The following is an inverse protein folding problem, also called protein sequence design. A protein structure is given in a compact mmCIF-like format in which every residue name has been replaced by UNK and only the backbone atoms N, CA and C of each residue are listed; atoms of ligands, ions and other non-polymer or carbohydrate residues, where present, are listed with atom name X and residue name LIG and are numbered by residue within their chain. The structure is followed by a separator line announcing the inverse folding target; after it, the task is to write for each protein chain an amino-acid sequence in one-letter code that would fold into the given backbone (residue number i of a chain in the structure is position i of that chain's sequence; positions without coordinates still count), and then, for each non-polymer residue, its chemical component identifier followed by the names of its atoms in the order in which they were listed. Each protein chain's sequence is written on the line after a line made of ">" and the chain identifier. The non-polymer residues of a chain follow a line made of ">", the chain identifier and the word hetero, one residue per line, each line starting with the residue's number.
data_IF_225465958985
#
_entry.id   IF_225465958985
#
_cell.length_a   1.000
_cell.length_b   1.000
_cell.length_c   1.000
_cell.angle_alpha   90.00
_cell.angle_beta   90.00
_cell.angle_gamma   90.00
#
_symmetry.space_group_name_H-M   'P 1'
#
loop_
_entity.id
_entity.type
_entity.pdbx_description
1 polymer ?
#
# COMPACT_ATOMS: atom_id res chain seq x y z
N UNK A 1 19.02 -12.27 -2.70
CA UNK A 1 19.39 -12.90 -1.50
C UNK A 1 18.28 -13.36 -0.73
N UNK A 2 17.52 -12.21 -0.12
CA UNK A 2 16.58 -12.23 0.69
C UNK A 2 15.51 -12.35 0.64
N UNK A 3 14.94 -11.88 -0.89
CA UNK A 3 13.67 -11.84 -1.19
C UNK A 3 13.48 -13.20 -2.29
N UNK A 4 14.31 -14.02 -2.70
CA UNK A 4 14.41 -14.76 -3.32
C UNK A 4 14.38 -16.03 -1.88
N UNK A 5 14.94 -16.15 -1.07
CA UNK A 5 14.55 -17.06 0.17
C UNK A 5 13.23 -16.86 0.55
N UNK A 6 12.51 -15.85 0.50
CA UNK A 6 11.30 -16.10 1.04
C UNK A 6 9.68 -16.30 0.20
N UNK A 7 10.91 -15.80 -1.26
CA UNK A 7 9.57 -16.89 -2.86
C UNK A 7 9.91 -18.23 -2.66
N UNK A 8 10.68 -19.31 -2.51
CA UNK A 8 11.19 -20.76 -1.99
C UNK A 8 10.45 -20.99 -0.55
N UNK A 9 10.45 -20.41 0.29
CA UNK A 9 9.66 -20.31 1.41
C UNK A 9 8.11 -20.09 1.47
N UNK A 10 7.78 -19.46 0.49
CA UNK A 10 6.12 -19.75 0.63
C UNK A 10 5.55 -20.93 0.18
N UNK A 11 6.15 -21.35 -0.60
CA UNK A 11 5.30 -22.92 -0.90
C UNK A 11 5.52 -23.89 0.37
N UNK A 12 6.71 -23.60 1.00
CA UNK A 12 7.05 -24.62 2.23
C UNK A 12 5.95 -24.41 3.19
N UNK A 13 5.58 -22.68 3.65
CA UNK A 13 5.16 -22.29 4.82
C UNK A 13 3.22 -22.96 4.70
N UNK A 14 3.24 -22.52 3.15
CA UNK A 14 1.52 -23.17 3.05
C UNK A 14 1.15 -24.34 2.70
N UNK A 15 2.31 -24.61 2.66
CA UNK A 15 2.66 -26.77 3.07
C UNK A 15 2.50 -26.64 4.42
N UNK A 16 3.06 -26.61 5.02
CA UNK A 16 2.65 -26.87 6.77
C UNK A 16 4.36 -27.54 6.90
N UNK A 17 5.36 -26.95 5.83
CA UNK A 17 6.53 -27.45 6.46
C UNK A 17 7.51 -26.29 6.35
N UNK A 18 7.28 -25.28 6.82
CA UNK A 18 8.12 -23.96 7.15
C UNK A 18 9.58 -24.44 7.40
N UNK A 19 10.98 -23.57 6.61
CA UNK A 19 11.92 -23.41 7.05
C UNK A 19 11.84 -23.11 8.94
N UNK A 20 13.10 -23.51 9.74
CA UNK A 20 13.18 -22.97 11.01
C UNK A 20 14.14 -21.71 11.01
N UNK A 21 12.70 -20.83 10.34
CA UNK A 21 13.02 -18.93 10.63
C UNK A 21 11.48 -18.55 11.26
N UNK A 22 11.96 -17.74 12.67
CA UNK A 22 10.69 -17.69 13.06
C UNK A 22 9.29 -17.23 12.59
N UNK A 23 9.49 -15.96 11.81
CA UNK A 23 8.43 -15.85 10.78
C UNK A 23 7.91 -16.49 10.05
N UNK A 24 8.25 -17.50 9.45
CA UNK A 24 8.22 -18.54 8.73
C UNK A 24 7.03 -19.82 9.29
N UNK A 25 7.68 -20.01 10.68
CA UNK A 25 7.04 -21.11 11.49
C UNK A 25 5.67 -20.14 11.92
N UNK A 26 5.92 -19.03 12.49
CA UNK A 26 4.46 -17.85 13.21
C UNK A 26 3.45 -18.15 11.67
N UNK A 27 3.69 -17.63 10.75
CA UNK A 27 3.24 -17.62 9.64
C UNK A 27 1.87 -19.11 9.19
N UNK A 28 2.96 -20.28 9.06
CA UNK A 28 2.35 -21.02 8.82
C UNK A 28 1.68 -21.95 9.88
N UNK A 29 1.54 -21.45 11.21
CA UNK A 29 0.90 -21.75 12.40
C UNK A 29 -0.75 -20.65 12.15
N UNK A 30 0.02 -19.66 11.65
CA UNK A 30 -1.70 -19.00 11.69
C UNK A 30 -2.57 -19.01 10.94
N UNK A 31 -1.88 -19.55 9.79
CA UNK A 31 -2.99 -20.02 8.69
C UNK A 31 -2.93 -21.30 8.70
N UNK A 32 -2.35 -22.05 9.46
CA UNK A 32 -3.37 -23.43 10.25
C UNK A 32 -4.67 -23.00 11.23
N UNK A 33 -4.44 -22.31 12.28
CA UNK A 33 -4.90 -21.69 12.89
C UNK A 33 -6.23 -21.08 12.30
N UNK A 34 -6.46 -20.21 11.11
CA UNK A 34 -7.05 -19.85 10.52
C UNK A 34 -8.02 -20.40 9.43
N UNK A 35 -7.48 -21.96 8.73
CA UNK A 35 -7.96 -22.86 8.17
C UNK A 35 -9.11 -23.99 9.09
N UNK A 36 -8.53 -24.11 10.74
CA UNK A 36 -9.31 -24.90 11.80
C UNK A 36 -10.67 -24.08 12.24
N UNK A 37 -9.92 -22.46 12.19
CA UNK A 37 -11.57 -21.93 12.81
C UNK A 37 -12.54 -21.56 11.51
N UNK A 38 -11.90 -21.17 10.67
CA UNK A 38 -13.23 -21.05 9.54
C UNK A 38 -13.70 -22.60 8.80
N UNK A 39 -13.41 -23.96 8.95
CA UNK A 39 -13.34 -25.58 8.36
C UNK A 39 -12.85 -24.65 6.75
N UNK A 40 -11.45 -24.33 6.52
CA UNK A 40 -11.06 -24.60 5.16
C UNK A 40 -11.88 -23.35 4.30
N UNK A 41 -13.02 -22.34 5.12
CA UNK A 41 -13.36 -21.40 3.79
C UNK A 41 -12.63 -20.37 4.01
N UNK A 42 -11.75 -20.09 4.68
CA UNK A 42 -10.58 -18.35 4.78
C UNK A 42 -9.64 -19.65 4.29
N UNK A 43 -8.68 -18.93 2.76
CA UNK A 43 -7.13 -18.93 2.65
C UNK A 43 -6.49 -18.38 1.84
N UNK A 44 -5.27 -18.52 2.43
CA UNK A 44 -4.29 -17.68 2.08
C UNK A 44 -4.04 -17.20 0.57
N UNK A 45 -4.23 -16.68 0.15
CA UNK A 45 -3.30 -16.80 -1.69
C UNK A 45 -2.20 -16.64 -1.48
N UNK A 46 -1.63 -17.94 -2.19
CA UNK A 46 -0.06 -17.65 -2.80
C UNK A 46 0.38 -17.01 -3.93
N UNK A 47 -0.58 -16.92 -4.88
CA UNK A 47 -0.59 -15.62 -5.57
C UNK A 47 -0.38 -14.60 -5.57
N UNK A 48 -0.85 -13.85 -4.26
CA UNK A 48 -0.98 -12.27 -3.76
C UNK A 48 0.31 -12.41 -2.99
N UNK A 49 0.78 -13.14 -2.00
CA UNK A 49 2.30 -13.13 -1.24
C UNK A 49 3.02 -13.38 -2.64
N UNK A 50 3.15 -13.93 -3.72
CA UNK A 50 4.31 -13.99 -4.68
C UNK A 50 4.52 -12.73 -5.25
N UNK A 51 3.36 -12.31 -5.30
CA UNK A 51 3.09 -10.84 -6.06
C UNK A 51 4.12 -9.95 -5.40
N UNK A 52 3.37 -9.77 -3.87
CA UNK A 52 4.00 -8.90 -3.10
C UNK A 52 5.64 -8.60 -2.95
N UNK A 53 6.26 -9.85 -3.15
CA UNK A 53 7.49 -10.22 -2.90
C UNK A 53 8.51 -9.90 -4.02
N UNK A 54 7.61 -10.01 -5.64
CA UNK A 54 8.46 -9.41 -6.64
C UNK A 54 8.17 -8.24 -6.67
N UNK A 55 7.03 -7.59 -6.76
CA UNK A 55 6.80 -6.13 -6.62
C UNK A 55 7.68 -5.68 -5.65
N UNK A 56 8.23 -6.08 -4.25
CA UNK A 56 9.25 -5.12 -3.89
C UNK A 56 10.58 -6.02 -3.92
N UNK A 57 10.94 -6.82 -4.80
CA UNK A 57 12.34 -7.01 -5.40
C UNK A 57 12.81 -6.11 -6.63
N UNK A 58 11.80 -5.52 -7.24
CA UNK A 58 11.54 -4.46 -8.36
C UNK A 58 12.04 -3.42 -7.69
N UNK A 59 11.56 -2.81 -6.94
CA UNK A 59 11.80 -1.84 -6.46
C UNK A 59 13.02 -1.41 -5.31
N UNK A 60 13.90 -3.03 -5.30
CA UNK A 60 14.89 -2.47 -4.41
C UNK A 60 16.12 -1.53 -4.86
N UNK A 61 16.12 -0.97 -6.35
CA UNK A 61 17.24 -0.35 -6.34
C UNK A 61 16.34 1.44 -6.53
N UNK A 62 15.56 1.09 -6.03
CA UNK A 62 14.82 2.80 -5.69
C UNK A 62 14.73 3.52 -7.41
N UNK A 63 14.86 2.67 -8.32
CA UNK A 63 14.34 3.41 -9.94
C UNK A 63 13.55 4.28 -9.68
N UNK A 64 13.65 5.61 -10.37
CA UNK A 64 12.08 6.27 -10.83
C UNK A 64 11.03 5.73 -11.53
N UNK A 65 9.62 6.11 -10.84
CA UNK A 65 8.72 5.33 -12.07
C UNK A 65 8.74 5.96 -12.89
N UNK A 66 8.56 5.44 -14.71
CA UNK A 66 8.02 6.01 -15.58
C UNK A 66 6.87 7.06 -15.55
N UNK A 67 5.85 6.43 -14.89
CA UNK A 67 4.70 7.17 -15.28
C UNK A 67 3.74 7.08 -14.10
N UNK A 68 2.93 7.99 -13.72
CA UNK A 68 1.76 7.91 -12.40
C UNK A 68 1.18 6.12 -12.80
N UNK A 69 0.72 5.80 -13.77
CA UNK A 69 0.43 4.52 -13.74
C UNK A 69 0.94 3.27 -13.49
N UNK A 70 2.35 3.62 -13.44
CA UNK A 70 3.39 2.76 -13.07
C UNK A 70 3.72 2.14 -11.46
N UNK A 71 3.18 3.74 -11.26
CA UNK A 71 3.49 4.14 -9.35
C UNK A 71 2.17 3.61 -8.74
N UNK A 72 1.25 3.93 -9.12
CA UNK A 72 -0.09 3.27 -9.04
C UNK A 72 0.13 1.52 -9.39
N UNK A 73 0.25 0.81 -10.62
CA UNK A 73 0.45 -0.58 -10.62
C UNK A 73 1.39 -1.10 -9.46
N UNK A 74 2.51 -0.14 -8.71
CA UNK A 74 3.29 -0.65 -7.54
C UNK A 74 2.57 -0.42 -5.86
N UNK A 75 1.62 0.17 -6.31
CA UNK A 75 0.73 0.77 -4.73
C UNK A 75 -0.11 -0.52 -4.67
N UNK A 76 -1.05 -0.93 -6.13
CA UNK A 76 -1.30 -2.30 -5.81
C UNK A 76 -0.77 -4.05 -5.73
N UNK A 77 0.18 -3.95 -6.42
CA UNK A 77 1.10 -5.24 -6.17
C UNK A 77 1.62 -5.48 -5.07
N UNK A 78 1.56 -3.85 -3.67
CA UNK A 78 2.38 -3.80 -2.98
C UNK A 78 1.08 -3.65 -1.67
N UNK A 79 0.95 -2.69 -1.92
CA UNK A 79 -0.23 -2.44 -0.35
C UNK A 79 -1.75 -2.44 -0.50
N UNK A 80 -2.33 -2.16 -2.16
CA UNK A 80 -3.54 -3.64 -1.85
C UNK A 80 -3.33 -4.70 -1.79
N UNK A 81 -2.41 -5.72 -2.00
CA UNK A 81 -2.10 -6.84 -2.31
C UNK A 81 -1.87 -7.43 -0.64
N UNK A 82 -1.70 -6.51 0.11
CA UNK A 82 -1.74 -6.90 1.64
C UNK A 82 -3.17 -6.62 2.68
N UNK A 83 -4.29 -6.16 1.73
CA UNK A 83 -5.48 -5.43 2.10
C UNK A 83 -5.99 -7.32 1.74
N UNK A 84 -5.65 -7.39 0.36
CA UNK A 84 -6.46 -8.80 -0.63
C UNK A 84 -5.88 -9.89 0.58
N UNK A 85 -5.24 -10.10 0.92
CA UNK A 85 -4.83 -10.59 1.86
C UNK A 85 -5.08 -11.16 3.03
N UNK A 86 -5.59 -10.02 3.43
CA UNK A 86 -6.15 -9.73 4.71
C UNK A 86 -7.08 -9.52 4.52
N UNK A 87 -8.27 -9.70 3.19
CA UNK A 87 -10.26 -9.88 2.97
C UNK A 87 -9.46 -11.55 2.99
N UNK A 88 -8.97 -12.27 2.30
CA UNK A 88 -8.45 -13.48 2.36
C UNK A 88 -8.73 -14.34 3.36
N UNK A 89 -8.85 -13.61 4.63
CA UNK A 89 -8.24 -14.37 5.95
C UNK A 89 -10.35 -14.10 6.64
N UNK A 90 -11.04 -13.18 6.21
CA UNK A 90 -12.56 -13.45 6.28
C UNK A 90 -12.87 -14.69 5.50
N UNK A 91 -14.24 -15.46 5.90
CA UNK A 91 -14.73 -16.19 4.95
C UNK A 91 -15.55 -15.27 4.45
N UNK A 92 -15.31 -14.56 3.14
CA UNK A 92 -16.04 -14.16 2.10
C UNK A 92 -15.28 -14.09 0.77
N UNK A 93 -16.07 -14.28 -0.08
CA UNK A 93 -15.53 -13.90 -1.58
C UNK A 93 -16.54 -12.64 -1.67
N UNK A 94 -16.01 -11.40 -1.77
CA UNK A 94 -16.59 -9.86 -2.46
C UNK A 94 -16.01 -9.35 -3.41
N UNK A 95 -16.13 -9.31 -4.59
CA UNK A 95 -15.79 -8.20 -5.63
C UNK A 95 -16.18 -6.51 -4.76
N UNK A 96 -17.26 -6.15 -4.44
CA UNK A 96 -17.29 -5.09 -3.86
C UNK A 96 -15.94 -4.81 -2.75
N UNK A 97 -16.01 -5.58 -1.60
CA UNK A 97 -14.85 -5.42 -1.11
C UNK A 97 -13.27 -5.23 -1.15
N UNK A 98 -13.23 -6.65 -2.63
CA UNK A 98 -11.97 -6.02 -3.17
C UNK A 98 -11.75 -4.80 -4.05
N UNK A 99 -12.69 -4.16 -4.50
CA UNK A 99 -12.59 -2.82 -5.24
C UNK A 99 -12.23 -1.69 -4.01
N UNK A 100 -12.85 -1.92 -3.10
CA UNK A 100 -12.65 -0.69 -2.07
C UNK A 100 -11.13 -1.08 -1.19
N UNK A 101 -10.73 -2.35 -0.94
CA UNK A 101 -9.23 -2.51 -0.76
C UNK A 101 -8.53 -1.95 -2.00
N UNK A 102 -8.66 -2.11 -3.50
CA UNK A 102 -7.87 -2.02 -4.19
C UNK A 102 -7.57 -0.12 -4.28
N UNK A 103 -8.61 0.68 -4.40
CA UNK A 103 -8.40 1.69 -3.91
C UNK A 103 -7.91 2.19 -2.49
N UNK A 104 -8.01 1.69 -1.60
CA UNK A 104 -7.62 2.55 -0.36
C UNK A 104 -6.35 1.89 -0.41
N UNK A 105 -5.87 0.45 -0.75
CA UNK A 105 -4.62 0.24 -0.96
C UNK A 105 -3.47 0.60 -2.02
N UNK A 106 -4.07 1.51 -2.76
CA UNK A 106 -3.28 2.20 -3.97
C UNK A 106 -3.29 3.41 -3.61
N UNK A 107 -4.03 4.37 -2.79
CA UNK A 107 -3.93 5.51 -1.88
C UNK A 107 -2.65 5.45 -0.91
N UNK A 108 -2.88 4.40 0.13
CA UNK A 108 -1.94 4.25 0.88
C UNK A 108 -0.53 4.08 0.31
N UNK A 109 -0.72 3.55 -0.69
CA UNK A 109 1.05 3.23 -1.23
C UNK A 109 1.25 4.04 -1.79
N UNK A 110 0.64 4.91 -2.88
CA UNK A 110 1.26 6.11 -3.09
C UNK A 110 1.66 7.07 -2.08
N UNK A 111 1.14 7.44 -0.99
CA UNK A 111 1.51 8.08 0.36
C UNK A 111 2.52 7.27 0.85
N UNK A 112 2.94 6.52 0.86
CA UNK A 112 3.98 5.69 1.43
C UNK A 112 5.22 5.91 0.81
N UNK A 113 5.22 6.06 -0.58
CA UNK A 113 6.20 6.58 -1.72
C UNK A 113 6.25 8.16 -1.38
N UNK A 114 5.49 9.03 -1.13
CA UNK A 114 5.72 10.33 -0.88
C UNK A 114 6.16 10.67 0.28
N UNK A 115 5.44 9.83 1.62
CA UNK A 115 6.72 9.96 2.96
C UNK A 115 7.82 9.33 2.39
N UNK A 116 8.15 8.52 1.87
CA UNK A 116 9.15 8.22 1.95
C UNK A 116 10.63 8.79 1.15
N UNK A 117 9.98 9.81 0.50
CA UNK A 117 10.92 10.87 -0.34
C UNK A 117 11.80 11.42 0.51
N UNK A 118 11.16 12.03 1.65
CA UNK A 118 12.56 12.56 2.13
C UNK A 118 13.83 12.15 2.85
N UNK A 119 13.73 10.59 3.20
CA UNK A 119 14.28 9.67 3.80
C UNK A 119 15.35 8.96 2.53
N UNK A 120 14.59 8.72 1.11
CA UNK A 120 15.01 8.25 0.40
C UNK A 120 16.06 8.77 -0.31
N UNK A 121 15.83 10.19 -0.60
CA UNK A 121 16.77 10.98 -1.43
C UNK A 121 17.65 11.68 -0.56
N UNK A 122 17.43 11.74 0.60
CA UNK A 122 18.30 11.99 1.55
C UNK A 122 19.06 10.97 2.48
N UNK A 123 19.66 10.00 2.46
CA UNK A 123 19.24 8.95 3.47
C UNK A 123 20.53 9.77 4.49
N UNK A 124 20.40 9.80 5.88
CA UNK A 124 21.07 9.80 6.61
C UNK A 124 22.32 8.80 6.84
N UNK A 125 23.56 9.96 6.42
CA UNK A 125 25.09 9.69 6.74
C UNK A 125 24.86 8.45 8.06
N UNK A 126 25.64 7.20 7.73
CA UNK A 126 25.49 6.31 9.03
C UNK A 126 26.80 7.03 9.75
N UNK A 127 26.57 7.67 11.40
CA UNK A 127 27.58 7.90 11.33
C UNK A 127 28.82 6.70 11.56
N UNK A 128 30.04 7.53 11.30
CA UNK A 128 31.47 7.11 10.91
C UNK A 128 31.60 6.61 12.06
N UNK A 129 31.11 5.77 13.02
CA UNK A 129 31.64 5.47 14.04
C UNK A 129 30.99 3.76 14.55
N UNK A 130 32.36 2.99 14.19
CA UNK A 130 32.73 1.36 14.59
C UNK A 130 32.66 0.61 13.27
N UNK A 131 33.64 0.63 12.58
CA UNK A 131 34.02 -0.99 12.72
C UNK A 131 35.62 -0.60 11.44
N UNK A 132 37.03 -0.11 12.28
CA UNK A 132 37.56 -1.02 11.63
C UNK A 132 37.81 -1.84 10.61
N UNK A 133 38.07 -2.09 9.09
CA UNK A 133 37.67 -2.75 8.15
C UNK A 133 38.06 -2.31 6.32
N UNK A 134 38.77 -2.51 5.84
CA UNK A 134 39.72 -2.06 4.88
C UNK A 134 38.40 -1.47 3.64
N UNK A 135 39.60 -0.51 2.91
CA UNK A 135 38.28 0.10 2.00
C UNK A 135 37.75 -0.99 0.72
N UNK A 136 36.92 -0.85 0.88
CA UNK A 136 35.88 -0.99 -0.26
C UNK A 136 35.39 0.14 -1.02
N UNK A 137 35.84 0.57 -2.03
CA UNK A 137 35.61 1.98 -3.07
C UNK A 137 34.07 2.03 -2.59
N UNK A 138 34.18 3.76 -2.23
CA UNK A 138 32.92 4.19 -1.34
C UNK A 138 31.83 4.59 -2.90
N UNK A 139 30.92 3.55 -2.89
CA UNK A 139 29.48 4.41 -3.64
C UNK A 139 28.99 4.65 -2.18
N UNK A 140 28.90 6.02 -1.76
CA UNK A 140 28.44 6.74 -0.88
C UNK A 140 26.93 6.07 -1.39
N UNK A 141 25.79 5.79 -0.46
CA UNK A 141 24.59 5.78 -1.19
C UNK A 141 23.71 6.82 -1.65
N UNK A 142 23.90 7.43 -2.98
CA UNK A 142 23.31 8.40 -3.82
C UNK A 142 21.77 8.30 -3.41
N UNK A 143 21.03 9.71 -2.90
CA UNK A 143 19.66 9.28 -2.68
C UNK A 143 19.31 9.11 -4.08
N UNK A 144 17.61 8.93 -4.03
CA UNK A 144 16.85 8.84 -5.17
C UNK A 144 15.30 9.87 -4.87
N UNK A 145 15.43 10.21 -6.08
CA UNK A 145 13.88 10.79 -5.83
C UNK A 145 12.89 9.88 -6.86
N UNK A 146 11.65 9.31 -6.27
CA UNK A 146 10.68 7.85 -6.34
C UNK A 146 9.60 9.15 -6.67
N UNK A 147 9.65 10.40 -7.66
CA UNK A 147 8.55 10.56 -8.05
C UNK A 147 8.38 10.19 -9.71
N UNK A 148 7.02 10.15 -10.10
CA UNK A 148 7.08 9.76 -11.65
C UNK A 148 7.27 10.45 -12.64
N UNK A 149 8.88 10.28 -13.20
CA UNK A 149 9.31 11.23 -14.51
C UNK A 149 8.26 11.93 -15.50
N UNK A 150 6.82 11.66 -15.52
CA UNK A 150 6.03 11.82 -16.58
C UNK A 150 5.48 13.10 -15.88
N UNK A 151 5.76 13.41 -14.30
CA UNK A 151 4.90 14.39 -13.17
C UNK A 151 6.15 15.50 -13.01
N UNK A 152 7.41 14.60 -13.18
CA UNK A 152 8.61 15.50 -12.44
C UNK A 152 8.71 16.41 -13.93
N UNK A 153 8.61 15.63 -15.16
CA UNK A 153 8.72 16.47 -16.10
C UNK A 153 8.39 17.30 -16.46
N UNK A 154 6.64 17.32 -15.80
CA UNK A 154 5.35 18.37 -16.51
C UNK A 154 5.52 19.68 -15.56
N UNK A 155 6.17 19.34 -14.35
CA UNK A 155 6.27 20.31 -13.48
C UNK A 155 7.78 20.91 -13.32
N UNK A 156 8.54 20.28 -13.96
CA UNK A 156 9.83 21.22 -14.50
C UNK A 156 10.83 20.79 -13.75
N UNK A 157 10.65 19.73 -12.67
CA UNK A 157 11.57 18.72 -11.35
C UNK A 157 12.84 18.44 -12.53
N UNK A 158 14.40 18.79 -11.59
CA UNK A 158 15.37 18.39 -11.96
C UNK A 158 15.66 18.04 -10.34
N UNK A 159 16.00 17.09 -10.71
CA UNK A 159 16.66 15.68 -9.23
C UNK A 159 17.64 16.31 -8.83
N UNK A 160 18.94 16.89 -9.85
CA UNK A 160 19.95 17.85 -9.32
C UNK A 160 19.66 19.22 -8.54
N UNK A 161 18.79 19.48 -8.47
CA UNK A 161 18.15 20.67 -7.67
C UNK A 161 17.37 20.49 -6.60
N UNK A 162 16.71 19.00 -6.54
CA UNK A 162 16.32 18.42 -5.35
C UNK A 162 17.10 18.53 -4.69
N UNK A 163 18.76 17.58 -4.25
CA UNK A 163 19.66 17.71 -3.84
C UNK A 163 20.22 17.93 -2.87
N UNK A 164 20.41 19.43 -3.93
CA UNK A 164 20.49 20.94 -3.60
C UNK A 164 20.11 22.07 -2.72
N UNK A 165 18.82 21.73 -3.02
CA UNK A 165 17.97 22.83 -2.79
C UNK A 165 16.92 22.34 -1.82
N UNK A 166 16.64 20.94 -1.61
CA UNK A 166 15.36 20.49 -0.85
C UNK A 166 14.27 20.85 -1.35
N UNK A 167 13.80 21.09 -0.10
CA UNK A 167 12.06 21.88 -0.35
C UNK A 167 11.73 22.76 -1.39
N UNK A 168 13.21 23.64 -1.42
CA UNK A 168 12.95 24.67 -2.46
C UNK A 168 13.19 24.11 -3.93
N UNK A 169 13.72 22.98 -4.44
CA UNK A 169 13.97 22.63 -5.80
C UNK A 169 12.49 23.10 -6.33
N UNK A 170 12.56 24.23 -7.84
CA UNK A 170 11.57 24.50 -8.55
C UNK A 170 10.83 23.26 -8.60
N UNK A 171 9.37 23.17 -9.23
CA UNK A 171 8.11 22.37 -9.09
C UNK A 171 8.06 21.16 -8.12
N UNK A 172 8.66 20.94 -7.18
CA UNK A 172 8.57 19.74 -6.58
C UNK A 172 7.91 20.16 -6.07
N UNK A 173 6.75 20.91 -5.22
CA UNK A 173 5.57 20.96 -4.48
C UNK A 173 4.33 20.91 -5.96
N UNK A 174 4.21 21.22 -6.84
CA UNK A 174 3.73 20.98 -7.62
C UNK A 174 3.95 19.44 -8.25
N UNK A 175 4.64 18.60 -7.86
CA UNK A 175 4.75 17.71 -8.47
C UNK A 175 4.50 16.64 -7.20
N UNK A 176 4.52 17.12 -6.26
CA UNK A 176 4.20 16.13 -5.30
C UNK A 176 2.63 16.56 -4.70
N UNK A 177 2.09 17.47 -5.51
CA UNK A 177 0.35 17.98 -5.68
C UNK A 177 -0.21 16.88 -6.46
N UNK A 178 0.65 16.90 -7.79
CA UNK A 178 0.01 16.11 -8.17
C UNK A 178 -0.09 14.27 -8.00
N UNK A 179 0.96 14.27 -7.39
CA UNK A 179 0.84 12.49 -6.89
C UNK A 179 0.04 12.21 -5.47
N UNK A 180 -0.15 13.67 -5.15
CA UNK A 180 -1.29 13.68 -3.89
C UNK A 180 -2.68 13.36 -4.22
N UNK A 181 -2.47 13.68 -5.21
CA UNK A 181 -4.00 14.63 -5.85
C UNK A 181 -4.51 12.75 -5.94
N UNK A 182 -3.68 12.10 -7.01
CA UNK A 182 -4.17 10.94 -7.56
C UNK A 182 -4.39 10.04 -6.05
N UNK A 183 -3.54 9.83 -4.84
CA UNK A 183 -4.19 9.49 -4.07
C UNK A 183 -5.30 9.93 -2.95
N UNK A 184 -5.77 11.06 -3.46
CA UNK A 184 -7.07 11.52 -2.81
C UNK A 184 -8.03 11.03 -3.49
N UNK A 185 -7.96 11.58 -5.07
CA UNK A 185 -9.14 10.62 -6.18
C UNK A 185 -9.29 9.21 -5.72
N UNK A 186 -8.34 8.34 -5.20
CA UNK A 186 -8.80 7.09 -4.93
C UNK A 186 -9.49 6.90 -3.34
N UNK A 187 -9.09 7.68 -2.92
CA UNK A 187 -10.16 7.82 -1.13
C UNK A 187 -11.55 8.69 -1.43
N UNK A 188 -11.43 9.91 -2.48
CA UNK A 188 -12.78 10.37 -2.93
C UNK A 188 -13.67 9.22 -3.88
N UNK A 189 -12.92 8.00 -4.62
CA UNK A 189 -14.05 7.01 -5.01
C UNK A 189 -14.42 5.99 -4.04
N UNK A 190 -13.60 5.77 -2.98
CA UNK A 190 -14.04 4.79 -1.97
C UNK A 190 -15.28 5.68 -1.77
N UNK A 191 -15.23 6.64 -1.00
CA UNK A 191 -16.20 7.39 -0.48
C UNK A 191 -17.81 7.60 -1.11
N UNK A 192 -17.36 7.90 -2.43
CA UNK A 192 -18.54 7.29 -3.55
C UNK A 192 -19.17 6.36 -3.49
N UNK A 193 -18.26 5.36 -3.62
CA UNK A 193 -18.95 4.08 -3.40
C UNK A 193 -19.55 3.82 -2.11
N UNK A 194 -19.28 3.73 -1.27
CA UNK A 194 -19.62 3.65 0.61
C UNK A 194 -20.91 3.93 -0.03
N UNK A 195 -21.04 5.98 -0.54
CA UNK A 195 -22.06 6.33 -0.70
C UNK A 195 -23.23 5.60 -1.38
N UNK A 196 -22.82 4.93 -2.46
CA UNK A 196 -23.91 4.50 -3.72
C UNK A 196 -24.44 3.24 -3.08
N UNK A 197 -23.36 2.18 -1.98
CA UNK A 197 -23.99 1.30 -1.65
C UNK A 197 -25.18 1.58 -0.55
N UNK A 198 -24.53 2.71 0.51
CA UNK A 198 -25.68 2.80 1.47
C UNK A 198 -27.20 3.44 0.70
N UNK A 199 -26.90 3.81 -0.05
CA UNK A 199 -28.15 4.45 -1.01
C UNK A 199 -28.93 3.34 -1.66
N UNK A 200 -28.20 1.91 -1.72
CA UNK A 200 -28.80 0.69 -2.51
C UNK A 200 -28.33 0.81 -4.02
N UNK A 201 -27.62 1.76 -4.79
CA UNK A 201 -26.67 1.96 -5.71
C UNK A 201 -25.77 0.91 -6.32
N UNK A 202 -25.77 0.87 -7.11
CA UNK A 202 -24.80 0.31 -7.56
C UNK A 202 -23.56 0.85 -7.48
N UNK A 203 -22.43 0.37 -6.84
CA UNK A 203 -20.80 0.61 -6.92
C UNK A 203 -20.29 1.53 -8.37
N UNK A 204 -20.74 1.20 -9.10
CA UNK A 204 -20.48 1.75 -10.76
C UNK A 204 -19.12 1.76 -11.23
N UNK A 205 -19.20 0.37 -11.92
CA UNK A 205 -18.07 -0.42 -11.91
C UNK A 205 -17.69 -1.11 -13.69
N UNK A 206 -18.47 -0.56 -14.43
CA UNK A 206 -18.60 -1.13 -15.47
C UNK A 206 -17.40 -0.58 -16.59
N UNK A 207 -16.11 0.15 -16.34
CA UNK A 207 -14.92 -0.20 -16.83
C UNK A 207 -13.29 0.59 -16.19
N UNK A 208 -13.36 -0.21 -14.73
CA UNK A 208 -11.99 0.16 -14.28
C UNK A 208 -11.23 -1.04 -14.31
N UNK A 209 -11.69 -2.32 -13.89
CA UNK A 209 -10.76 -3.76 -13.96
C UNK A 209 -11.01 -4.88 -14.83
N UNK A 210 -11.26 -4.42 -16.19
CA UNK A 210 -11.34 -5.14 -17.26
C UNK A 210 -9.87 -5.74 -17.53
N UNK A 211 -9.30 -7.02 -16.71
CA UNK A 211 -7.41 -7.20 -16.82
C UNK A 211 -6.96 -7.64 -15.43
N UNK A 212 -7.23 -7.33 -14.46
CA UNK A 212 -7.10 -7.09 -13.43
C UNK A 212 -6.89 -9.23 -13.05
N UNK A 213 -5.38 -9.65 -13.37
CA UNK A 213 -5.33 -11.43 -13.10
C UNK A 213 -5.47 -11.13 -11.27
N UNK A 214 -6.08 -12.07 -10.74
CA UNK A 214 -5.87 -13.20 -9.71
C UNK A 214 -7.26 -13.24 -8.58
N UNK A 215 -8.16 -12.69 -9.03
CA UNK A 215 -9.67 -13.05 -8.33
C UNK A 215 -10.29 -14.31 -8.68
N UNK A 216 -9.73 -15.52 -8.75
CA UNK A 216 -10.08 -16.43 -8.85
C UNK A 216 -11.30 -16.56 -7.59
N UNK A 217 -13.04 -16.73 -8.27
CA UNK A 217 -13.59 -17.05 -6.92
C UNK A 217 -14.53 -18.59 -7.18
N UNK A 218 -13.75 -19.48 -6.53
CA UNK A 218 -14.42 -20.87 -6.14
C UNK A 218 -16.04 -20.47 -5.24
N UNK A 219 -17.19 -20.98 -6.41
CA UNK A 219 -18.69 -20.31 -5.86
C UNK A 219 -18.89 -21.82 -4.93
N UNK A 220 -18.33 -21.43 -3.87
CA UNK A 220 -18.81 -22.67 -2.79
C UNK A 220 -20.37 -22.31 -2.33
N UNK A 221 -21.14 -23.29 -2.84
CA UNK A 221 -22.71 -23.27 -2.89
C UNK A 221 -22.93 -22.97 -1.40
N UNK A 222 -24.26 -21.96 -0.87
CA UNK A 222 -24.76 -21.89 -0.08
C UNK A 222 -24.01 -21.09 0.93
N UNK A 223 -24.23 -19.55 0.33
CA UNK A 223 -24.07 -18.00 1.00
C UNK A 223 -25.18 -17.38 1.40
N UNK A 224 -25.76 -17.15 2.50
CA UNK A 224 -26.88 -16.44 2.67
C UNK A 224 -26.21 -14.83 1.48
N UNK A 225 -26.93 -14.59 0.94
CA UNK A 225 -27.56 -13.43 0.15
C UNK A 225 -27.32 -11.97 0.92
N UNK A 226 -25.69 -12.19 1.70
CA UNK A 226 -25.72 -10.84 2.35
C UNK A 226 -25.22 -9.89 1.24
N UNK A 227 -25.96 -8.38 1.24
CA UNK A 227 -25.93 -7.43 0.59
C UNK A 227 -24.66 -7.16 0.29
N UNK A 228 -24.17 -6.14 -0.87
CA UNK A 228 -22.83 -5.95 -0.46
C UNK A 228 -22.39 -4.66 0.12
N UNK A 229 -23.02 -4.36 0.81
CA UNK A 229 -23.19 -3.39 2.29
C UNK A 229 -22.67 -4.15 3.39
N UNK A 230 -23.25 -5.68 3.47
CA UNK A 230 -23.28 -5.93 5.02
C UNK A 230 -21.44 -6.59 4.61
N UNK A 231 -21.28 -7.33 3.32
CA UNK A 231 -20.21 -7.91 2.89
C UNK A 231 -18.43 -6.35 3.51
N UNK A 232 -18.97 -5.33 2.89
CA UNK A 232 -18.16 -4.36 3.13
C UNK A 232 -17.96 -3.76 4.42
N UNK A 233 -19.30 -3.80 5.26
CA UNK A 233 -19.39 -3.44 6.55
C UNK A 233 -18.60 -4.50 7.68
N UNK A 234 -18.40 -5.89 7.47
CA UNK A 234 -18.19 -6.99 7.50
C UNK A 234 -16.44 -6.81 7.54
N UNK A 235 -15.99 -6.44 6.04
CA UNK A 235 -14.47 -6.00 6.13
C UNK A 235 -14.44 -4.95 6.30
N UNK A 236 -14.73 -3.94 6.66
CA UNK A 236 -14.17 -2.74 7.03
C UNK A 236 -13.20 -2.16 7.79
N UNK A 237 -12.83 -3.45 8.63
CA UNK A 237 -11.79 -2.96 9.68
C UNK A 237 -10.32 -3.24 8.75
N UNK A 238 -10.69 -3.85 7.32
CA UNK A 238 -9.23 -3.80 6.63
C UNK A 238 -9.36 -2.42 6.34
N UNK A 239 -10.37 -1.48 5.70
CA UNK A 239 -10.05 -0.67 4.67
C UNK A 239 -9.41 1.03 5.90
N UNK A 240 -9.01 0.43 7.18
CA UNK A 240 -9.02 1.43 8.13
C UNK A 240 -7.49 2.36 7.65
N UNK A 241 -6.46 1.76 7.15
CA UNK A 241 -5.66 2.49 6.44
C UNK A 241 -5.61 3.87 5.86
N UNK A 242 -7.24 3.59 5.49
CA UNK A 242 -7.77 4.93 4.57
C UNK A 242 -7.63 6.72 5.44
N UNK A 243 -7.96 6.36 6.35
CA UNK A 243 -7.98 7.12 7.75
C UNK A 243 -6.81 7.89 7.75
N UNK A 244 -5.89 7.01 8.12
CA UNK A 244 -4.62 7.60 8.42
C UNK A 244 -3.82 7.91 7.07
N UNK A 245 -4.39 7.47 6.15
CA UNK A 245 -3.91 8.00 4.35
C UNK A 245 -4.56 9.16 4.43
N UNK A 246 -5.47 9.58 4.54
CA UNK A 246 -6.57 10.97 4.48
C UNK A 246 -5.58 11.73 5.22
N UNK A 247 -5.65 11.17 6.71
CA UNK A 247 -4.91 12.77 8.09
C UNK A 247 -3.86 13.00 7.22
N UNK A 248 -2.99 11.71 6.74
CA UNK A 248 -1.50 12.64 6.40
C UNK A 248 -1.33 13.48 5.06
N UNK A 249 -2.46 13.49 4.11
CA UNK A 249 -2.84 14.16 2.59
C UNK A 249 -3.74 15.34 3.50
N UNK A 250 -4.27 15.58 4.03
CA UNK A 250 -4.82 17.17 4.54
C UNK A 250 -3.47 17.51 5.34
N UNK A 251 -2.76 16.95 6.15
CA UNK A 251 -1.68 17.42 6.71
C UNK A 251 -0.49 18.00 5.59
N UNK A 252 -0.18 17.17 4.74
CA UNK A 252 0.83 17.43 3.16
C UNK A 252 0.28 18.85 2.60
N UNK A 253 -1.10 18.72 2.61
CA UNK A 253 -1.83 20.14 2.10
C UNK A 253 -2.27 20.97 3.00
N UNK A 254 -1.71 21.16 3.70
CA UNK A 254 -1.62 22.13 5.42
C UNK A 254 -0.71 23.60 5.16
N UNK A 255 0.63 22.24 4.42
CA UNK A 255 1.90 22.79 4.40
C UNK A 255 2.63 23.42 2.95
N UNK A 256 0.86 23.32 2.02
CA UNK A 256 1.09 23.93 0.83
C UNK A 256 2.74 22.49 0.04
N UNK A 257 1.79 21.20 0.21
CA UNK A 257 2.71 20.31 -0.49
C UNK A 257 4.21 19.76 0.05
N UNK A 258 5.13 21.10 0.90
CA UNK A 258 6.33 20.60 1.29
C UNK A 258 6.15 19.58 2.07
N UNK A 259 6.83 18.67 1.42
CA UNK A 259 7.53 17.16 1.59
C UNK A 259 8.57 16.93 2.77
N UNK A 260 9.20 17.75 3.33
CA UNK A 260 10.23 18.02 3.89
C UNK A 260 9.84 18.43 5.03
N UNK A 261 8.65 18.85 5.68
CA UNK A 261 7.75 19.66 6.84
C UNK A 261 8.42 18.43 7.83
N UNK A 262 8.97 18.73 9.18
CA UNK A 262 9.55 17.51 10.35
C UNK A 262 7.58 17.17 10.49
N UNK A 263 6.65 18.21 10.77
CA UNK A 263 5.59 18.26 11.73
C UNK A 263 5.08 16.31 10.41
N UNK A 264 4.82 16.04 9.13
CA UNK A 264 4.87 14.90 8.18
C UNK A 264 5.29 13.90 8.86
N UNK A 265 6.01 13.85 9.65
CA UNK A 265 6.98 12.35 10.09
C UNK A 265 6.13 11.89 11.68
N UNK A 266 5.94 13.01 12.58
CA UNK A 266 4.98 12.86 13.25
C UNK A 266 3.04 12.18 13.53
N UNK A 267 3.47 11.50 14.26
CA UNK A 267 1.83 10.70 14.75
C UNK A 267 0.93 11.97 14.51
N UNK A 268 -0.21 11.96 13.85
CA UNK A 268 -1.24 12.54 14.20
C UNK A 268 -2.08 12.30 15.23
N UNK A 269 -2.41 12.92 16.68
CA UNK A 269 -3.07 12.53 17.95
C UNK A 269 -4.84 12.21 17.61
N UNK A 270 -5.02 12.86 16.54
CA UNK A 270 -6.51 12.84 15.99
C UNK A 270 -6.31 11.04 15.58
N UNK A 271 -5.75 10.57 14.93
CA UNK A 271 -5.41 8.96 14.41
C UNK A 271 -6.73 8.15 15.47
N UNK A 272 -6.07 7.69 16.62
CA UNK A 272 -7.22 6.74 17.20
C UNK A 272 -8.79 7.38 17.50
N UNK A 273 -8.70 8.68 17.50
CA UNK A 273 -10.12 9.30 17.76
C UNK A 273 -11.03 9.15 16.62
N UNK A 274 -10.73 9.51 15.21
CA UNK A 274 -10.98 9.57 14.09
C UNK A 274 -11.24 7.80 13.27
N UNK A 275 -10.18 7.31 13.71
CA UNK A 275 -10.12 5.80 13.53
C UNK A 275 -11.51 4.94 14.20
N UNK A 276 -11.76 5.53 15.14
CA UNK A 276 -13.00 4.71 16.07
C UNK A 276 -14.05 5.45 15.72
N UNK A 277 -14.33 6.39 15.68
CA UNK A 277 -15.43 6.92 14.64
C UNK A 277 -15.64 6.36 13.70
N UNK A 278 -14.94 6.14 12.86
CA UNK A 278 -14.82 5.32 11.32
C UNK A 278 -15.43 4.34 11.26
N UNK A 279 -14.60 3.57 12.27
CA UNK A 279 -14.79 2.37 12.40
C UNK A 279 -16.35 1.65 12.91
N UNK A 280 -16.56 2.73 14.06
CA UNK A 280 -18.11 3.15 14.47
C UNK A 280 -19.02 3.36 13.51
N UNK A 281 -18.97 3.95 12.19
CA UNK A 281 -19.97 4.55 12.01
C UNK A 281 -19.84 3.92 10.51
N UNK A 282 -18.69 2.83 10.27
CA UNK A 282 -18.67 2.45 8.60
C UNK A 282 -18.15 3.53 7.76
N UNK A 283 -17.58 4.67 8.31
CA UNK A 283 -16.85 5.36 7.38
C UNK A 283 -15.86 5.81 7.41
N UNK A 284 -15.44 6.55 6.32
CA UNK A 284 -13.83 6.66 5.87
C UNK A 284 -13.79 8.27 5.34
#
# INVERSE_FOLDING_TARGET
>A
MRLQFWRESIAKILAGTPPKEPIAILLSSAIADLHERTNGRARISKGWLTRLISARERGLTNDPYPDIAALESYAENTYSTLMYLTLSALPMASVTADHVASHVGKAAGIVAVLRGLPLVAFPAARAAGQQGGQQAGGAARQGAVMLPLDVMAQAGVKEEEVFRLGAEAPGLRDAVFTVATRASDHLITVQQMLSNLRAGQDVGHDFEHEGEEGHEYEVLGEQRQESPLDEVNRAFGVFMPAVGTRLWLDRLQSVDFDIFRPELLRSDWKLPWKAYMAYKRKSL
#
